data_IF_340031426672
#
_entry.id   IF_340031426672
#
_cell.length_a   1.000
_cell.length_b   1.000
_cell.length_c   1.000
_cell.angle_alpha   90.00
_cell.angle_beta   90.00
_cell.angle_gamma   90.00
#
_symmetry.space_group_name_H-M   'P 1'
#
loop_
_entity.id
_entity.type
_entity.pdbx_description
1 polymer ?
#
# COMPACT_ATOMS: atom_id res chain seq x y z
N UNK A 1 15.63 -4.57 -27.93
CA UNK A 1 14.57 -5.57 -26.74
C UNK A 1 14.78 -5.20 -25.35
N UNK A 2 15.89 -5.06 -24.54
CA UNK A 2 16.52 -5.28 -23.38
C UNK A 2 15.99 -3.74 -23.15
N UNK A 3 16.12 -2.96 -23.96
CA UNK A 3 15.82 -1.56 -23.26
C UNK A 3 13.92 -1.27 -22.82
N UNK A 4 13.64 -1.67 -23.99
CA UNK A 4 11.70 -1.97 -23.70
C UNK A 4 11.46 -2.61 -22.97
N UNK A 5 11.54 -3.58 -22.66
CA UNK A 5 11.57 -4.53 -21.62
C UNK A 5 12.15 -3.61 -19.84
N UNK A 6 13.20 -3.18 -19.95
CA UNK A 6 13.47 -2.00 -18.64
C UNK A 6 11.80 -1.00 -18.71
N UNK A 7 11.83 -0.34 -19.50
CA UNK A 7 10.65 0.53 -19.50
C UNK A 7 9.65 0.28 -19.03
N UNK A 8 8.94 -1.53 -20.10
CA UNK A 8 7.96 -2.21 -18.68
C UNK A 8 8.14 -2.40 -17.51
N UNK A 9 9.35 -2.59 -17.12
CA UNK A 9 9.67 -2.93 -15.36
C UNK A 9 9.06 -1.69 -14.44
N UNK A 10 9.89 0.06 -15.45
CA UNK A 10 9.97 0.89 -14.70
C UNK A 10 8.18 1.51 -14.83
N UNK A 11 7.20 0.60 -15.62
CA UNK A 11 6.48 1.39 -15.26
C UNK A 11 5.62 1.03 -13.85
N UNK A 12 5.65 0.07 -13.63
CA UNK A 12 4.98 -0.46 -11.95
C UNK A 12 6.00 0.56 -11.09
N UNK A 13 7.12 0.99 -11.58
CA UNK A 13 7.53 2.60 -10.53
C UNK A 13 6.83 3.96 -10.74
N UNK A 14 5.79 3.83 -11.30
CA UNK A 14 5.42 4.67 -12.30
C UNK A 14 5.58 5.56 -13.31
N UNK A 15 6.91 5.21 -13.82
CA UNK A 15 7.38 5.65 -15.39
C UNK A 15 6.61 5.16 -16.29
N UNK A 16 5.54 5.74 -16.79
CA UNK A 16 4.59 5.12 -18.01
C UNK A 16 5.32 5.96 -19.28
N UNK A 17 5.29 4.78 -20.12
CA UNK A 17 5.94 4.77 -21.43
C UNK A 17 4.49 4.64 -22.28
N UNK A 18 4.80 4.76 -23.39
CA UNK A 18 3.85 4.06 -24.66
C UNK A 18 4.51 2.82 -24.63
N UNK A 19 5.55 2.88 -24.88
CA UNK A 19 6.41 1.07 -25.65
C UNK A 19 5.88 0.61 -24.34
N UNK A 20 6.12 0.89 -23.00
CA UNK A 20 5.56 -0.08 -22.04
C UNK A 20 4.29 -0.34 -21.83
N UNK A 21 3.28 0.80 -22.40
CA UNK A 21 2.12 0.63 -22.41
C UNK A 21 1.80 -0.50 -23.24
N UNK A 22 2.07 -0.82 -24.39
CA UNK A 22 1.85 -1.35 -25.63
C UNK A 22 2.23 -2.87 -25.14
N UNK A 23 3.51 -2.65 -24.26
CA UNK A 23 4.06 -4.17 -24.03
C UNK A 23 2.67 -4.72 -22.80
N UNK A 24 2.82 -4.22 -21.91
CA UNK A 24 1.67 -4.55 -21.02
C UNK A 24 0.62 -5.60 -21.32
N UNK A 25 -0.04 -4.17 -22.37
CA UNK A 25 -1.52 -4.47 -22.74
C UNK A 25 -1.57 -5.93 -23.84
N UNK A 26 0.12 -6.13 -24.48
CA UNK A 26 -0.04 -7.89 -25.28
C UNK A 26 0.46 -8.79 -24.59
N UNK A 27 0.56 -8.73 -22.80
CA UNK A 27 0.21 -9.41 -22.11
C UNK A 27 -1.18 -9.70 -21.42
N UNK A 28 -1.91 -9.04 -21.89
CA UNK A 28 -3.03 -8.27 -21.40
C UNK A 28 -2.90 -8.67 -19.83
N UNK A 29 -2.16 -7.88 -19.18
CA UNK A 29 -2.07 -6.94 -17.81
C UNK A 29 -2.18 -5.35 -17.29
N UNK A 30 -2.76 -4.84 -18.42
CA UNK A 30 -3.48 -3.57 -18.45
C UNK A 30 -4.49 -3.58 -19.11
N UNK A 31 -5.54 -2.79 -18.14
CA UNK A 31 -6.90 -2.89 -19.08
C UNK A 31 -6.98 -1.15 -18.81
N UNK A 32 -6.70 -0.65 -19.65
CA UNK A 32 -6.89 0.82 -20.05
C UNK A 32 -5.64 1.58 -19.55
N UNK A 33 -6.38 2.38 -18.32
CA UNK A 33 -4.78 2.92 -17.51
C UNK A 33 -5.01 1.75 -16.24
N UNK A 34 -5.21 1.31 -16.44
CA UNK A 34 -5.27 0.50 -14.60
C UNK A 34 -4.55 -1.36 -14.90
N UNK A 35 -3.50 -1.59 -13.94
CA UNK A 35 -2.86 -2.87 -13.99
C UNK A 35 -3.68 -3.88 -13.44
N UNK A 36 -4.53 -4.93 -14.67
CA UNK A 36 -4.78 -5.92 -13.97
C UNK A 36 -4.81 -7.42 -14.42
N UNK A 37 -3.91 -7.56 -13.79
CA UNK A 37 -3.49 -9.42 -14.13
C UNK A 37 -4.21 -10.51 -14.13
N UNK A 38 -5.51 -10.12 -12.86
CA UNK A 38 -6.05 -11.11 -13.08
C UNK A 38 -7.19 -11.44 -14.70
N UNK A 39 -7.21 -10.36 -15.47
CA UNK A 39 -7.64 -10.41 -16.74
C UNK A 39 -6.54 -11.12 -17.64
N UNK A 40 -5.22 -11.25 -17.34
CA UNK A 40 -4.15 -12.22 -18.19
C UNK A 40 -4.33 -13.63 -17.94
N UNK A 41 -4.60 -14.00 -18.88
CA UNK A 41 -4.48 -15.81 -19.27
C UNK A 41 -3.19 -16.37 -18.43
N UNK A 42 -1.99 -15.45 -18.46
CA UNK A 42 -0.94 -15.94 -18.23
C UNK A 42 -0.83 -15.34 -16.50
N UNK A 43 -1.21 -14.35 -16.04
CA UNK A 43 -1.20 -13.53 -14.59
C UNK A 43 -1.99 -14.60 -13.87
N UNK A 44 -3.74 -14.74 -14.47
CA UNK A 44 -4.40 -15.58 -13.75
C UNK A 44 -3.87 -17.40 -13.57
N UNK A 45 -3.03 -17.81 -14.47
CA UNK A 45 -2.33 -19.39 -13.92
C UNK A 45 -2.02 -18.79 -12.80
N UNK A 46 -0.90 -18.51 -12.41
CA UNK A 46 0.09 -18.01 -11.53
C UNK A 46 -0.49 -17.62 -10.18
N UNK A 47 -1.64 -16.89 -10.35
CA UNK A 47 -2.26 -16.38 -9.31
C UNK A 47 -2.88 -18.00 -8.58
N UNK A 48 -3.70 -18.31 -9.60
CA UNK A 48 -4.39 -19.49 -8.81
C UNK A 48 -3.21 -20.89 -8.61
N UNK A 49 -2.24 -21.04 -8.92
CA UNK A 49 -1.12 -22.06 -8.42
C UNK A 49 -0.79 -21.40 -7.63
N UNK A 50 -0.92 -20.11 -7.13
CA UNK A 50 -0.11 -19.53 -5.92
C UNK A 50 -0.97 -19.85 -4.43
N UNK A 51 -2.45 -19.20 -4.93
CA UNK A 51 -3.92 -19.93 -4.03
C UNK A 51 -3.70 -20.93 -3.58
N UNK A 52 -3.07 -22.32 -4.38
CA UNK A 52 -3.64 -23.99 -3.90
C UNK A 52 -2.38 -23.74 -3.30
N UNK A 53 -1.08 -23.28 -3.31
CA UNK A 53 -0.06 -23.36 -1.96
C UNK A 53 -0.80 -23.43 -0.56
N UNK A 54 -0.05 -24.61 0.15
CA UNK A 54 0.08 -23.89 1.60
C UNK A 54 0.53 -22.41 1.74
N UNK A 55 -0.04 -21.97 3.23
CA UNK A 55 0.59 -20.22 3.38
C UNK A 55 1.97 -19.94 3.32
N UNK A 56 3.02 -21.10 3.29
CA UNK A 56 4.43 -20.92 3.38
C UNK A 56 4.97 -21.44 2.23
N UNK A 57 4.11 -21.53 1.18
CA UNK A 57 4.47 -21.97 -0.56
C UNK A 57 4.95 -21.22 -1.28
N UNK A 58 5.92 -22.01 -2.17
CA UNK A 58 6.36 -20.97 -3.08
C UNK A 58 6.30 -20.97 -4.92
N UNK A 59 6.48 -20.62 -5.65
CA UNK A 59 6.75 -20.98 -6.74
C UNK A 59 8.67 -20.49 -7.22
N UNK A 60 9.00 -21.73 -7.12
CA UNK A 60 10.46 -21.38 -7.47
C UNK A 60 10.55 -21.14 -8.82
N UNK A 61 11.80 -19.99 -9.44
CA UNK A 61 12.51 -20.25 -10.75
C UNK A 61 12.52 -21.34 -11.50
N UNK A 62 13.09 -22.25 -11.06
CA UNK A 62 13.36 -23.73 -11.63
C UNK A 62 11.77 -24.51 -11.80
N UNK A 63 10.53 -23.92 -10.89
CA UNK A 63 9.70 -24.79 -11.33
C UNK A 63 8.16 -24.04 -12.96
N UNK A 64 8.94 -23.03 -13.25
CA UNK A 64 8.14 -22.00 -14.10
C UNK A 64 8.81 -22.65 -15.19
N UNK A 65 10.63 -22.32 -15.31
CA UNK A 65 11.20 -22.43 -16.36
C UNK A 65 11.64 -23.53 -16.69
N UNK A 66 11.78 -23.81 -18.24
CA UNK A 66 12.60 -25.37 -18.36
C UNK A 66 14.15 -24.87 -19.26
N UNK A 67 15.06 -25.26 -18.95
CA UNK A 67 16.65 -24.76 -19.60
C UNK A 67 16.63 -25.95 -21.50
N UNK A 68 16.55 -24.38 -21.95
CA UNK A 68 16.27 -25.10 -23.07
C UNK A 68 18.04 -25.45 -23.59
N UNK A 69 18.23 -25.56 -25.09
CA UNK A 69 19.84 -25.93 -25.55
C UNK A 69 19.97 -24.51 -25.76
N UNK A 70 20.98 -23.87 -25.77
CA UNK A 70 21.68 -22.59 -26.21
C UNK A 70 21.22 -21.42 -24.84
N UNK A 71 21.26 -22.02 -23.40
CA UNK A 71 20.93 -21.26 -22.75
C UNK A 71 19.03 -20.06 -23.01
N UNK A 72 18.63 -20.47 -24.02
CA UNK A 72 17.27 -20.05 -23.40
C UNK A 72 16.46 -20.72 -22.95
N UNK A 73 15.79 -20.10 -22.12
CA UNK A 73 14.63 -20.11 -20.73
C UNK A 73 13.97 -20.07 -21.69
N UNK A 74 12.54 -20.70 -21.09
CA UNK A 74 11.11 -20.75 -21.45
C UNK A 74 10.24 -20.85 -20.41
N UNK A 75 9.23 -20.31 -20.40
CA UNK A 75 8.28 -20.54 -19.12
C UNK A 75 7.47 -22.03 -19.97
N UNK A 76 7.56 -22.92 -18.99
CA UNK A 76 6.84 -24.52 -18.95
C UNK A 76 5.38 -24.83 -19.41
N UNK A 77 4.93 -23.39 -18.83
CA UNK A 77 3.12 -23.63 -19.10
C UNK A 77 3.05 -22.85 -20.55
N UNK A 78 3.38 -21.99 -20.53
CA UNK A 78 2.56 -20.86 -21.91
C UNK A 78 4.14 -20.95 -23.10
N UNK A 79 5.52 -21.25 -22.88
CA UNK A 79 6.24 -21.04 -23.82
C UNK A 79 6.64 -19.52 -23.83
N UNK A 80 6.61 -19.14 -22.89
CA UNK A 80 7.17 -17.21 -22.94
C UNK A 80 8.78 -17.04 -22.64
N UNK A 81 9.11 -16.09 -23.86
CA UNK A 81 10.46 -16.33 -23.43
C UNK A 81 11.05 -15.71 -22.27
N UNK A 82 11.60 -16.10 -20.70
CA UNK A 82 12.40 -15.62 -20.05
C UNK A 82 12.01 -13.94 -19.54
N UNK A 83 12.74 -13.51 -20.73
CA UNK A 83 13.15 -12.10 -20.62
C UNK A 83 11.61 -11.40 -20.78
N UNK A 84 10.13 -11.98 -20.57
CA UNK A 84 9.32 -10.91 -20.55
C UNK A 84 8.20 -11.44 -19.11
N UNK A 85 8.81 -12.69 -18.97
CA UNK A 85 7.73 -13.41 -18.23
C UNK A 85 7.48 -12.46 -16.79
N UNK A 86 8.81 -11.92 -16.02
CA UNK A 86 8.84 -10.84 -15.01
C UNK A 86 7.92 -9.86 -14.95
N UNK A 87 7.27 -8.87 -16.68
CA UNK A 87 6.73 -8.23 -16.21
C UNK A 87 5.27 -8.92 -16.01
N UNK A 88 5.02 -9.83 -16.47
CA UNK A 88 3.77 -10.36 -15.92
C UNK A 88 3.71 -10.90 -13.97
N UNK A 89 4.66 -11.45 -13.53
CA UNK A 89 4.94 -11.70 -12.47
C UNK A 89 4.56 -10.14 -11.63
N UNK A 90 5.67 -9.17 -12.31
CA UNK A 90 5.81 -7.73 -11.30
C UNK A 90 4.28 -6.95 -11.70
N UNK A 91 3.53 -7.44 -12.54
CA UNK A 91 1.72 -7.34 -12.16
C UNK A 91 1.11 -7.93 -10.96
N UNK A 92 1.42 -9.38 -10.81
CA UNK A 92 0.98 -9.67 -9.99
C UNK A 92 1.44 -8.87 -8.91
N UNK A 93 2.87 -8.61 -8.18
CA UNK A 93 3.31 -8.32 -7.45
C UNK A 93 2.57 -6.36 -7.43
N UNK A 94 2.42 -5.92 -8.24
CA UNK A 94 1.85 -4.35 -8.17
C UNK A 94 0.02 -4.30 -7.63
N UNK A 95 -0.46 -5.61 -8.07
CA UNK A 95 -1.88 -5.80 -7.70
C UNK A 95 -2.04 -6.64 -5.95
N UNK A 96 -1.06 -6.42 -6.02
CA UNK A 96 -0.70 -7.50 -4.88
C UNK A 96 -0.97 -9.10 -4.13
N UNK A 97 -1.29 -9.41 -5.53
CA UNK A 97 -1.48 -10.82 -5.59
C UNK A 97 0.09 -11.82 -5.26
N UNK A 98 0.89 -11.58 -5.26
CA UNK A 98 2.17 -12.31 -5.39
C UNK A 98 3.42 -11.08 -4.42
N UNK A 99 4.72 -11.71 -3.88
CA UNK A 99 5.85 -11.28 -3.81
C UNK A 99 6.57 -11.90 -4.67
N UNK A 100 7.89 -10.99 -4.69
CA UNK A 100 9.06 -12.04 -5.71
C UNK A 100 10.53 -11.39 -4.82
N UNK A 101 10.87 -13.12 -4.93
CA UNK A 101 12.05 -12.11 -3.99
C UNK A 101 12.97 -12.72 -4.96
N UNK A 102 14.16 -11.63 -5.01
CA UNK A 102 15.26 -12.10 -5.95
C UNK A 102 16.62 -12.74 -4.88
N UNK A 103 17.23 -13.45 -5.76
CA UNK A 103 18.98 -14.23 -5.01
C UNK A 103 19.47 -13.43 -4.10
N UNK A 104 19.66 -12.06 -4.25
CA UNK A 104 20.10 -10.86 -3.02
C UNK A 104 19.44 -10.92 -1.57
N UNK A 105 18.27 -11.34 -1.45
CA UNK A 105 17.43 -11.35 -0.66
C UNK A 105 16.32 -10.51 -0.74
N UNK A 106 16.54 -9.28 -2.08
CA UNK A 106 15.11 -8.32 -2.01
C UNK A 106 14.24 -9.07 -2.25
N UNK A 107 13.03 -8.72 -1.66
CA UNK A 107 11.78 -9.34 -1.77
C UNK A 107 11.05 -7.38 -1.94
N UNK A 108 10.57 -8.04 -3.34
CA UNK A 108 9.13 -7.10 -4.29
C UNK A 108 8.14 -6.91 -3.78
N UNK A 109 7.05 -6.08 -3.33
CA UNK A 109 6.10 -6.15 -3.34
C UNK A 109 5.48 -5.02 -3.34
N UNK A 110 3.80 -4.87 -3.09
CA UNK A 110 3.10 -4.06 -3.59
C UNK A 110 3.34 -2.23 -3.06
N UNK A 111 4.42 -2.44 -1.94
CA UNK A 111 5.05 -1.09 -1.38
C UNK A 111 6.10 -0.81 -1.79
N UNK A 112 7.24 -1.44 -2.20
CA UNK A 112 8.25 -1.25 -2.64
C UNK A 112 8.41 -1.18 -3.83
N UNK A 113 7.73 -1.32 -5.28
CA UNK A 113 8.27 -1.29 -6.58
C UNK A 113 8.68 -0.35 -7.31
N UNK A 114 8.39 0.99 -6.80
CA UNK A 114 9.21 2.29 -7.04
C UNK A 114 11.09 2.16 -7.03
N UNK A 115 11.50 0.88 -6.20
CA UNK A 115 12.44 0.60 -6.28
C UNK A 115 13.16 -0.58 -7.12
N UNK A 116 12.24 -0.81 -8.13
CA UNK A 116 12.18 -1.24 -9.55
C UNK A 116 13.65 -0.64 -10.24
N UNK A 117 13.47 0.83 -10.60
CA UNK A 117 14.26 1.17 -11.93
C UNK A 117 16.20 1.01 -11.15
N UNK A 118 15.87 0.54 -9.47
CA UNK A 118 17.64 0.53 -9.23
C UNK A 118 17.91 -0.66 -9.35
N UNK A 119 17.10 -1.68 -9.82
CA UNK A 119 17.30 -3.41 -9.71
C UNK A 119 17.87 -3.23 -11.11
N UNK A 120 19.46 -4.03 -10.93
CA UNK A 120 19.82 -4.87 -12.10
C UNK A 120 18.39 -5.36 -13.38
N UNK A 121 18.12 -5.43 -14.46
CA UNK A 121 17.56 -6.47 -15.17
C UNK A 121 17.86 -7.64 -14.75
N UNK A 122 19.04 -7.92 -14.72
CA UNK A 122 19.63 -9.63 -15.31
C UNK A 122 18.71 -10.11 -13.14
N UNK A 123 18.65 -9.49 -11.93
CA UNK A 123 18.46 -9.64 -10.77
C UNK A 123 16.89 -9.86 -11.16
N UNK A 124 15.89 -9.37 -12.16
CA UNK A 124 14.90 -9.55 -12.26
C UNK A 124 14.39 -10.52 -13.13
N UNK A 125 15.01 -10.96 -14.26
CA UNK A 125 15.25 -12.35 -15.03
C UNK A 125 15.38 -13.47 -14.41
N UNK A 126 16.43 -13.67 -13.23
CA UNK A 126 17.02 -14.40 -12.34
C UNK A 126 16.30 -14.31 -10.98
N UNK A 127 14.82 -13.76 -10.65
CA UNK A 127 13.95 -13.90 -9.52
C UNK A 127 14.33 -15.32 -8.82
N UNK A 128 14.43 -15.54 -7.67
CA UNK A 128 14.45 -16.58 -6.82
C UNK A 128 12.97 -17.49 -6.67
N UNK A 129 12.01 -16.37 -6.14
CA UNK A 129 10.89 -17.85 -6.17
C UNK A 129 9.59 -15.94 -6.01
N UNK A 130 8.53 -17.02 -6.40
CA UNK A 130 7.42 -16.04 -6.58
C UNK A 130 6.67 -16.33 -4.87
N UNK A 131 5.95 -16.03 -4.10
CA UNK A 131 5.59 -16.27 -3.06
C UNK A 131 3.98 -15.43 -2.75
N UNK A 132 3.19 -16.12 -1.93
CA UNK A 132 1.69 -15.17 -1.68
C UNK A 132 2.53 -13.80 -0.86
N UNK A 133 1.68 -12.98 -0.87
CA UNK A 133 2.07 -11.50 -0.07
C UNK A 133 1.16 -11.96 1.64
N UNK A 134 1.79 -11.46 2.44
CA UNK A 134 1.41 -11.43 3.85
C UNK A 134 0.02 -11.28 3.82
N UNK A 135 -1.08 -12.02 4.71
CA UNK A 135 -2.31 -11.61 4.81
C UNK A 135 -2.44 -10.54 5.59
N UNK A 136 -3.66 -9.90 5.32
CA UNK A 136 -3.96 -8.44 5.05
C UNK A 136 -4.44 -8.83 6.62
N UNK A 137 -3.56 -7.45 7.66
CA UNK A 137 -4.69 -7.68 8.74
C UNK A 137 -5.95 -6.71 8.87
N UNK A 138 -7.23 -7.57 7.97
CA UNK A 138 -8.33 -7.32 7.92
C UNK A 138 -9.02 -6.77 8.85
N UNK A 139 -9.20 -7.58 10.24
CA UNK A 139 -9.83 -6.86 11.59
C UNK A 139 -9.35 -5.90 11.75
N UNK A 140 -7.85 -5.55 11.84
CA UNK A 140 -7.64 -4.18 12.59
C UNK A 140 -7.76 -3.19 11.45
N UNK A 141 -7.87 -3.28 10.20
CA UNK A 141 -8.09 -2.42 9.05
C UNK A 141 -9.42 -1.95 9.44
N UNK A 142 -10.64 -2.87 9.32
CA UNK A 142 -11.75 -2.60 9.26
C UNK A 142 -11.68 -1.72 10.59
N UNK A 143 -11.41 -1.74 11.59
CA UNK A 143 -11.17 -1.22 12.97
C UNK A 143 -10.93 0.06 12.67
N UNK A 144 -9.99 0.53 12.01
CA UNK A 144 -9.50 1.32 11.97
C UNK A 144 -10.73 2.48 10.71
N UNK A 145 -10.87 1.75 10.05
CA UNK A 145 -11.95 2.48 8.78
C UNK A 145 -13.46 2.79 10.06
N UNK A 146 -13.77 2.08 10.96
CA UNK A 146 -14.70 2.62 12.00
C UNK A 146 -14.74 3.88 12.34
N UNK A 147 -13.01 4.04 13.26
CA UNK A 147 -12.64 4.79 13.78
C UNK A 147 -12.89 6.29 13.27
N UNK A 148 -12.34 6.30 11.35
CA UNK A 148 -12.00 7.04 10.72
C UNK A 148 -13.43 7.68 10.64
N UNK A 149 -14.73 6.70 10.11
CA UNK A 149 -15.67 7.17 10.27
C UNK A 149 -15.97 6.34 8.58
N UNK A 150 -15.73 5.77 7.92
CA UNK A 150 -15.10 4.98 6.84
C UNK A 150 -16.35 3.24 6.67
N UNK A 151 -17.04 3.11 5.44
CA UNK A 151 -17.63 1.96 5.94
C UNK A 151 -16.79 0.93 5.67
N UNK A 152 -16.99 -0.30 6.49
CA UNK A 152 -15.73 -0.77 6.53
C UNK A 152 -15.84 -2.16 5.23
N UNK A 153 -17.31 -2.27 5.05
CA UNK A 153 -17.32 -3.46 4.36
C UNK A 153 -17.07 -3.40 2.60
N UNK A 154 -16.22 -1.52 2.54
CA UNK A 154 -15.36 -1.69 1.23
C UNK A 154 -14.05 -2.49 1.04
N UNK A 155 -13.61 -2.97 2.33
CA UNK A 155 -12.45 -3.90 1.97
C UNK A 155 -13.16 -5.16 1.82
N UNK A 156 -14.18 -5.54 1.93
CA UNK A 156 -14.95 -7.12 1.78
C UNK A 156 -14.72 -7.29 0.20
N UNK A 157 -14.97 -6.64 -0.39
CA UNK A 157 -15.19 -6.55 -1.87
C UNK A 157 -13.74 -5.78 -2.57
N UNK A 158 -12.97 -6.72 -3.17
CA UNK A 158 -11.70 -6.55 -3.82
C UNK A 158 -12.24 -5.56 -5.22
N UNK A 159 -12.90 -5.24 -5.70
CA UNK A 159 -13.49 -4.14 -6.46
C UNK A 159 -14.18 -2.72 -5.85
N UNK A 160 -14.20 -2.84 -5.04
CA UNK A 160 -14.91 -1.76 -3.86
C UNK A 160 -13.37 -0.79 -3.25
N UNK A 161 -12.46 -1.82 -3.03
CA UNK A 161 -11.14 -1.17 -2.41
C UNK A 161 -10.90 -0.31 -2.67
N UNK A 162 -10.71 -0.05 -3.97
CA UNK A 162 -10.61 1.52 -4.42
C UNK A 162 -11.12 2.08 -4.35
N UNK A 163 -12.46 2.50 -3.56
CA UNK A 163 -13.05 3.89 -2.96
C UNK A 163 -12.82 3.51 -1.89
N UNK A 164 -12.60 2.36 -1.13
CA UNK A 164 -12.09 2.21 0.12
C UNK A 164 -10.77 3.39 0.62
N UNK A 165 -9.62 2.72 -0.21
CA UNK A 165 -8.37 3.82 -0.45
C UNK A 165 -8.28 5.08 -0.29
N UNK A 166 -9.39 5.67 -1.21
CA UNK A 166 -9.48 6.98 -1.58
C UNK A 166 -10.18 7.85 -0.30
N UNK A 167 -11.14 7.41 0.59
CA UNK A 167 -11.75 7.43 1.31
C UNK A 167 -10.45 7.40 2.21
N UNK A 168 -9.70 6.81 3.00
CA UNK A 168 -8.66 6.11 3.87
C UNK A 168 -7.76 7.31 4.18
N UNK A 169 -8.04 7.70 2.59
CA UNK A 169 -6.93 8.94 2.22
C UNK A 169 -7.46 10.14 2.40
N UNK A 170 -8.33 10.58 2.01
CA UNK A 170 -8.95 11.61 2.23
C UNK A 170 -9.39 12.24 3.91
N UNK A 171 -9.79 10.97 4.43
CA UNK A 171 -10.14 11.00 6.34
C UNK A 171 -8.84 10.94 7.40
N UNK A 172 -7.30 10.03 6.43
CA UNK A 172 -6.33 10.23 6.89
C UNK A 172 -5.37 12.09 6.94
N UNK A 173 -6.07 13.06 5.58
CA UNK A 173 -5.69 14.19 5.60
C UNK A 173 -6.18 14.69 6.26
N UNK A 174 -7.49 14.66 6.46
CA UNK A 174 -8.30 15.40 7.41
C UNK A 174 -8.03 15.30 8.69
N UNK A 175 -7.64 13.95 9.63
CA UNK A 175 -7.64 13.93 10.38
C UNK A 175 -6.27 14.39 11.25
N UNK A 176 -5.20 14.52 10.32
CA UNK A 176 -4.08 14.85 10.21
C UNK A 176 -3.94 16.63 10.32
N UNK A 177 -4.93 17.07 9.36
CA UNK A 177 -4.92 18.47 9.86
C UNK A 177 -5.55 18.67 10.87
N UNK A 178 -6.49 18.15 11.37
CA UNK A 178 -6.59 18.39 12.62
C UNK A 178 -6.23 18.57 13.57
N UNK A 179 -4.90 17.56 13.92
CA UNK A 179 -4.65 17.20 14.77
C UNK A 179 -3.09 18.92 14.77
N UNK A 180 -2.74 18.95 13.60
CA UNK A 180 -2.36 20.06 13.10
C UNK A 180 -2.87 22.10 13.93
N UNK A 181 -3.95 21.90 13.40
CA UNK A 181 -4.81 23.08 13.96
C UNK A 181 -5.14 22.60 15.90
N UNK A 182 -5.88 21.56 16.44
CA UNK A 182 -5.72 21.50 17.33
C UNK A 182 -3.93 21.60 18.42
N UNK A 183 -2.98 21.55 17.94
CA UNK A 183 -1.85 21.44 18.18
C UNK A 183 -1.42 23.34 18.29
N UNK A 184 -2.14 23.57 17.41
CA UNK A 184 -1.90 25.60 17.39
C UNK A 184 -2.48 25.98 17.72
N UNK A 185 -3.60 25.79 18.53
CA UNK A 185 -5.17 26.25 19.54
C UNK A 185 -4.17 25.70 20.74
N UNK A 186 -3.52 24.56 21.20
CA UNK A 186 -3.11 24.78 22.76
C UNK A 186 -1.66 25.44 22.97
N UNK A 187 -1.16 25.44 21.80
CA UNK A 187 0.43 26.87 22.00
C UNK A 187 -0.10 27.86 21.79
N UNK A 188 -1.27 28.42 21.37
CA UNK A 188 -1.50 29.98 21.09
C UNK A 188 -2.46 30.28 22.57
N UNK A 189 -2.65 29.51 23.76
CA UNK A 189 -3.09 29.42 24.79
C UNK A 189 -4.23 29.04 25.40
N UNK A 190 -4.71 27.69 25.83
CA UNK A 190 -5.99 27.11 26.12
C UNK A 190 -6.13 27.45 27.20
N UNK A 191 -6.87 28.64 27.06
CA UNK A 191 -7.09 29.78 28.38
C UNK A 191 -8.60 30.05 28.52
N UNK A 192 -9.41 30.22 29.53
CA UNK A 192 -10.75 30.70 29.60
C UNK A 192 -10.50 31.80 30.75
N UNK A 193 -10.82 32.55 30.46
CA UNK A 193 -10.53 34.13 31.00
C UNK A 193 -9.62 34.61 31.54
N UNK A 194 -8.32 34.18 30.88
CA UNK A 194 -6.96 33.76 31.33
C UNK A 194 -6.46 33.25 32.39
N UNK A 195 -7.48 32.16 32.67
CA UNK A 195 -6.66 31.37 33.42
C UNK A 195 -6.65 29.52 32.54
N UNK A 196 -5.26 29.19 33.01
CA UNK A 196 -5.28 27.80 32.56
C UNK A 196 -6.32 26.77 32.46
N UNK A 197 -7.02 26.64 31.74
CA UNK A 197 -7.62 24.90 31.61
C UNK A 197 -6.93 24.25 32.01
N UNK A 198 -6.07 23.47 31.92
CA UNK A 198 -5.51 22.57 32.27
C UNK A 198 -3.92 22.74 32.79
N UNK A 199 -3.20 21.77 33.26
CA UNK A 199 -1.87 22.64 34.14
C UNK A 199 -0.49 21.81 33.04
N UNK A 200 0.31 22.38 32.84
CA UNK A 200 1.67 21.97 32.24
C UNK A 200 1.69 20.97 32.09
N UNK A 201 1.49 20.06 32.29
CA UNK A 201 1.59 18.54 32.46
C UNK A 201 0.55 17.86 31.32
N UNK A 202 -0.67 17.84 31.97
CA UNK A 202 -1.28 17.92 30.73
C UNK A 202 -1.76 18.47 29.34
N UNK A 203 -1.08 19.62 29.50
CA UNK A 203 -0.52 20.41 27.96
C UNK A 203 0.38 19.43 27.16
N UNK A 204 1.48 19.23 27.34
CA UNK A 204 2.71 18.53 26.92
C UNK A 204 1.66 17.34 26.60
N UNK A 205 0.81 16.58 27.75
CA UNK A 205 0.09 15.50 26.74
C UNK A 205 -0.71 15.15 25.78
N UNK A 206 -1.61 16.27 25.96
CA UNK A 206 -2.27 16.97 25.11
C UNK A 206 -1.33 17.11 23.30
N UNK A 207 -0.71 17.88 23.30
CA UNK A 207 0.45 18.33 22.37
C UNK A 207 1.20 17.25 22.29
N UNK A 208 1.90 16.36 22.43
CA UNK A 208 2.18 14.66 22.08
C UNK A 208 1.23 13.97 21.62
N UNK A 209 0.36 14.38 21.85
CA UNK A 209 -1.06 13.32 21.06
C UNK A 209 -1.35 14.13 20.17
N UNK A 210 -1.46 14.91 19.92
CA UNK A 210 -1.60 15.64 18.49
C UNK A 210 -0.77 15.65 17.30
N UNK A 211 0.90 15.70 18.14
CA UNK A 211 1.86 15.26 16.74
C UNK A 211 1.72 13.51 16.74
N UNK A 212 1.58 12.85 17.41
CA UNK A 212 1.68 11.21 17.18
C UNK A 212 0.50 11.12 15.84
N UNK A 213 -1.03 11.42 16.05
CA UNK A 213 -1.49 11.70 15.34
C UNK A 213 -1.25 11.96 13.90
N UNK A 214 -1.04 13.33 14.06
CA UNK A 214 -0.53 13.93 12.83
C UNK A 214 1.06 13.14 11.93
N UNK A 215 1.75 12.71 13.12
CA UNK A 215 2.77 11.67 12.29
C UNK A 215 2.55 10.54 11.77
N UNK A 216 1.38 9.69 12.79
CA UNK A 216 0.92 8.57 11.62
C UNK A 216 -0.26 9.00 10.38
N UNK A 217 -0.82 9.84 10.27
CA UNK A 217 -1.63 10.22 9.07
C UNK A 217 -0.89 10.52 8.16
N UNK A 218 -0.16 11.34 8.31
CA UNK A 218 0.49 11.99 7.20
C UNK A 218 1.14 11.35 5.61
N UNK A 219 1.75 9.88 6.21
CA UNK A 219 2.51 9.44 5.13
C UNK A 219 1.21 8.58 4.90
N UNK A 220 0.18 8.29 5.23
CA UNK A 220 -0.74 7.31 5.08
C UNK A 220 -1.05 7.09 2.77
N UNK A 221 -0.73 8.72 2.28
CA UNK A 221 -0.93 8.81 0.63
C UNK A 221 0.71 7.92 0.08
N UNK A 222 1.54 7.89 0.88
CA UNK A 222 3.15 6.96 0.60
C UNK A 222 2.39 5.50 0.52
N UNK A 223 1.83 5.16 1.77
CA UNK A 223 1.63 4.02 2.43
C UNK A 223 1.02 3.55 1.96
N UNK A 224 -0.49 3.81 1.57
CA UNK A 224 -1.37 3.23 1.10
C UNK A 224 -2.16 3.46 -0.19
N UNK A 225 -1.72 4.08 -0.71
CA UNK A 225 -2.03 4.61 -2.40
C UNK A 225 -2.77 3.65 -3.52
N UNK A 226 -2.72 2.14 -2.98
CA UNK A 226 -3.84 1.56 -3.82
C UNK A 226 -3.96 0.52 -2.90
N UNK A 227 -5.13 -0.64 -3.34
CA UNK A 227 -5.75 -1.88 -2.55
C UNK A 227 -4.54 -2.41 -2.08
N UNK A 228 -3.67 -3.37 -2.96
CA UNK A 228 -2.43 -3.73 -3.03
C UNK A 228 -1.60 -3.03 -1.64
N UNK A 229 -1.38 -2.12 -1.53
CA UNK A 229 -1.00 -1.46 0.01
C UNK A 229 -1.05 -1.27 0.77
N UNK A 230 -2.70 -1.66 1.25
CA UNK A 230 -3.48 -2.06 2.55
C UNK A 230 -2.92 -3.12 2.66
N UNK A 231 -2.09 -4.13 2.14
CA UNK A 231 -1.32 -5.72 2.62
C UNK A 231 -0.30 -5.13 3.83
N UNK A 232 -0.03 -3.88 3.57
CA UNK A 232 0.91 -3.30 4.71
C UNK A 232 1.16 -2.83 5.74
N UNK A 233 -0.78 -3.20 5.96
CA UNK A 233 -1.23 -2.01 6.95
C UNK A 233 -1.04 -3.44 8.49
N UNK A 234 -0.13 -2.47 9.17
CA UNK A 234 0.73 -3.24 10.83
C UNK A 234 0.17 -3.02 12.27
N UNK A 235 -0.91 -1.93 11.95
CA UNK A 235 -1.39 -1.27 13.28
C UNK A 235 -2.07 -2.40 14.00
N UNK A 236 -1.44 -2.67 15.34
CA UNK A 236 -2.51 -3.60 16.13
C UNK A 236 -3.40 -3.17 16.88
N UNK A 237 -4.64 -3.61 17.01
CA UNK A 237 -6.03 -2.93 17.99
C UNK A 237 -5.51 -2.21 19.13
N UNK A 238 -4.61 -2.30 20.31
CA UNK A 238 -4.09 -1.55 20.98
C UNK A 238 -3.50 -0.42 20.15
N UNK A 239 -2.35 -0.21 19.54
CA UNK A 239 -2.40 0.77 18.60
C UNK A 239 -3.57 1.43 17.74
N UNK A 240 -4.36 1.21 17.67
CA UNK A 240 -6.10 1.67 17.08
C UNK A 240 -6.60 1.91 18.21
N UNK A 241 -6.82 1.50 19.29
CA UNK A 241 -7.48 2.18 20.75
C UNK A 241 -6.86 3.62 20.87
N UNK A 242 -5.46 3.43 21.43
CA UNK A 242 -4.84 4.61 21.71
C UNK A 242 -4.71 5.68 20.72
N UNK A 243 -5.14 5.24 19.04
CA UNK A 243 -5.27 6.47 18.32
C UNK A 243 -6.74 7.12 18.18
N UNK A 244 -8.10 5.97 18.53
CA UNK A 244 -9.06 6.46 19.09
C UNK A 244 -9.14 7.24 19.95
N UNK A 245 -8.54 7.27 21.07
CA UNK A 245 -8.54 8.29 22.28
C UNK A 245 -7.86 9.38 21.86
N UNK A 246 -6.36 9.94 21.05
CA UNK A 246 -5.94 10.56 20.98
C UNK A 246 -6.71 11.48 19.39
N UNK A 247 -7.55 10.84 18.73
CA UNK A 247 -8.27 11.33 18.16
C UNK A 247 -9.62 12.38 18.98
N UNK A 248 -10.16 11.56 19.12
CA UNK A 248 -11.28 11.99 20.47
C UNK A 248 -11.04 13.29 21.04
N UNK A 249 -9.86 13.44 21.76
CA UNK A 249 -9.37 14.51 22.19
C UNK A 249 -8.96 15.63 20.95
N UNK A 250 -8.64 15.29 20.25
CA UNK A 250 -8.56 16.09 19.27
C UNK A 250 -9.75 17.08 19.02
N UNK A 251 -10.70 15.92 18.87
CA UNK A 251 -12.35 16.63 18.15
C UNK A 251 -12.81 17.58 19.67
N UNK A 252 -12.69 17.24 20.49
CA UNK A 252 -12.58 17.97 22.18
C UNK A 252 -12.08 18.96 21.93
N UNK A 253 -10.72 19.40 21.33
CA UNK A 253 -9.94 20.45 21.49
C UNK A 253 -10.61 21.52 20.65
N UNK A 254 -10.93 20.92 19.08
CA UNK A 254 -11.81 21.76 17.95
C UNK A 254 -12.84 21.93 18.64
N UNK A 255 -13.64 21.31 19.32
CA UNK A 255 -15.46 21.77 19.71
C UNK A 255 -14.81 22.95 20.49
N UNK A 256 -14.22 23.08 21.46
CA UNK A 256 -13.60 23.83 22.94
C UNK A 256 -13.75 25.54 22.44
N UNK A 257 -13.01 25.60 21.06
CA UNK A 257 -12.45 26.90 20.32
C UNK A 257 -14.15 27.23 20.12
N UNK A 258 -14.75 26.93 19.36
CA UNK A 258 -15.96 27.18 18.72
C UNK A 258 -16.75 27.52 19.50
N UNK A 259 -16.93 27.11 20.92
CA UNK A 259 -17.56 27.62 21.84
C UNK A 259 -16.78 29.07 22.65
N UNK A 260 -15.82 29.34 21.95
CA UNK A 260 -15.21 30.80 22.72
C UNK A 260 -15.30 31.70 21.68
N UNK A 261 -15.68 31.53 20.14
CA UNK A 261 -16.21 32.42 19.37
C UNK A 261 -17.37 32.92 18.91
N UNK A 262 -18.21 32.16 20.18
CA UNK A 262 -19.75 32.13 20.03
C UNK A 262 -19.96 33.19 20.63
N UNK A 263 -19.43 33.18 22.16
CA UNK A 263 -19.79 33.97 23.12
C UNK A 263 -19.09 35.35 23.15
N UNK A 264 -18.90 35.98 22.47
CA UNK A 264 -17.88 37.34 22.11
C UNK A 264 -19.87 37.83 20.81
#
# INVERSE_FOLDING_TARGET
>A
MAENVRQAFDYFAGRKTQTATLMLQSFGVLDGDKIRPEGSKYAAYYIDQLKQLPPQGVINYSDIFDVKYDDQYEDKHFKINYLFTPIIFLSMVYAGYATMTLHNGTVLSASNLDTVPRIGVLDLYEFKYLARPAQMAMAELKKLFDVLEINPVLLDNPNDRDEGVKQLLKKAQETSNSAVLANQKLNNGFELWNEPLVDAQHLIAMQKACAAVKDEFSNYSARFNTPAKLNNFTLTFEEIDKLTEQITLIKAIAEYVTFKTVSY
#
